data_IF_309942530569
#
_entry.id   IF_309942530569
#
_cell.length_a   1.000
_cell.length_b   1.000
_cell.length_c   1.000
_cell.angle_alpha   90.00
_cell.angle_beta   90.00
_cell.angle_gamma   90.00
#
_symmetry.space_group_name_H-M   'P 1'
#
loop_
_entity.id
_entity.type
_entity.pdbx_description
1 polymer ?
#
# COMPACT_ATOMS: atom_id res chain seq x y z
N UNK A 1 -2.81 22.55 10.13
CA UNK A 1 -3.38 21.50 10.18
C UNK A 1 -2.71 20.70 9.20
N UNK A 2 -1.76 19.33 9.60
CA UNK A 2 -0.99 18.60 8.47
C UNK A 2 -2.34 18.14 8.16
N UNK A 3 -2.73 17.81 6.38
CA UNK A 3 -3.21 17.07 5.53
C UNK A 3 -2.98 15.56 6.12
N UNK A 4 -4.10 14.83 6.66
CA UNK A 4 -3.54 13.33 6.59
C UNK A 4 -3.80 12.32 5.59
N UNK A 5 -2.77 11.70 5.46
CA UNK A 5 -2.50 10.85 3.96
C UNK A 5 -3.62 10.06 4.02
N UNK A 6 -3.90 9.43 2.96
CA UNK A 6 -4.82 8.21 3.01
C UNK A 6 -4.02 6.62 2.05
N UNK A 7 -4.45 5.85 2.99
CA UNK A 7 -4.09 4.51 1.81
C UNK A 7 -4.45 3.59 1.62
N UNK A 8 -5.63 2.89 0.56
CA UNK A 8 -6.52 2.22 0.40
C UNK A 8 -5.25 0.72 0.11
N UNK A 9 -5.26 -0.52 0.78
CA UNK A 9 -5.03 -1.81 0.19
C UNK A 9 -6.19 -2.65 -0.51
N UNK A 10 -5.86 -3.43 -0.90
CA UNK A 10 -6.86 -4.57 -1.34
C UNK A 10 -5.76 -5.83 -2.17
N UNK A 11 -5.86 -7.09 -1.42
CA UNK A 11 -5.64 -8.29 -2.06
C UNK A 11 -4.18 -8.02 -2.21
N UNK A 12 -3.51 -7.65 -1.11
CA UNK A 12 -1.72 -7.26 -1.19
C UNK A 12 -0.99 -6.54 -2.03
N UNK A 13 -2.01 -5.56 -2.57
CA UNK A 13 -1.41 -4.69 -3.14
C UNK A 13 -2.40 -2.95 -2.93
N UNK A 14 -1.65 -2.05 -3.59
CA UNK A 14 -2.12 -0.37 -3.49
C UNK A 14 -3.63 -0.15 -4.56
N UNK A 15 -4.11 -0.50 -3.62
CA UNK A 15 -5.22 0.11 -4.91
C UNK A 15 -5.92 1.77 -4.62
N UNK A 16 -5.19 2.33 -3.65
CA UNK A 16 -6.09 3.52 -3.71
C UNK A 16 -4.53 4.16 -2.70
N UNK A 17 -5.02 5.49 -2.97
CA UNK A 17 -3.53 6.65 -1.79
C UNK A 17 -3.82 8.08 -2.03
N UNK A 18 -3.85 9.27 -1.10
CA UNK A 18 -3.31 10.16 -0.97
C UNK A 18 -2.36 10.46 -0.26
N UNK A 19 -2.06 10.83 -0.94
CA UNK A 19 -0.07 11.32 -0.02
C UNK A 19 0.95 12.66 -0.11
N UNK A 20 0.39 13.72 0.48
CA UNK A 20 0.58 15.01 0.47
C UNK A 20 2.14 15.26 0.96
N UNK A 21 3.14 14.70 1.69
CA UNK A 21 4.96 14.52 1.71
C UNK A 21 5.59 14.43 0.51
N UNK A 22 6.51 15.31 0.02
CA UNK A 22 7.48 14.97 -0.84
C UNK A 22 7.76 13.57 -1.20
N UNK A 23 8.41 12.91 -0.09
CA UNK A 23 8.64 11.89 0.27
C UNK A 23 7.70 10.52 -0.54
N UNK A 24 6.22 10.31 0.05
CA UNK A 24 5.30 9.41 0.05
C UNK A 24 5.07 9.81 -1.55
N UNK A 25 5.30 11.06 -2.28
CA UNK A 25 4.98 11.10 -3.56
C UNK A 25 6.26 10.83 -4.35
N UNK A 26 7.11 10.36 -4.20
CA UNK A 26 8.37 10.17 -4.75
C UNK A 26 8.47 8.83 -4.61
N UNK A 27 7.90 7.61 -3.88
CA UNK A 27 8.17 6.30 -3.37
C UNK A 27 7.22 6.01 -4.25
N UNK A 28 5.54 6.75 -4.20
CA UNK A 28 4.43 6.19 -5.27
C UNK A 28 4.73 6.39 -6.61
N UNK A 29 5.53 7.45 -7.04
CA UNK A 29 6.09 7.94 -8.59
C UNK A 29 6.77 6.15 -8.83
N UNK A 30 7.51 5.63 -8.02
CA UNK A 30 8.92 4.45 -8.23
C UNK A 30 7.91 3.39 -8.11
N UNK A 31 6.96 3.71 -7.34
CA UNK A 31 5.99 1.87 -7.56
C UNK A 31 5.17 1.99 -9.10
N UNK A 32 4.94 3.54 -8.96
CA UNK A 32 3.85 3.47 -10.67
C UNK A 32 5.27 3.48 -11.69
N UNK A 33 5.93 3.74 -11.62
CA UNK A 33 7.19 3.75 -12.66
C UNK A 33 7.84 2.38 -13.21
N UNK A 34 7.35 1.38 -12.16
CA UNK A 34 7.71 0.03 -11.93
C UNK A 34 6.78 -0.88 -12.89
N UNK A 35 5.44 -0.14 -12.92
CA UNK A 35 4.23 -0.57 -13.54
C UNK A 35 3.19 -1.42 -12.76
N UNK A 36 1.90 -0.36 -12.74
CA UNK A 36 0.63 -1.18 -12.24
C UNK A 36 -0.33 -1.73 -13.15
N UNK A 37 -1.21 -2.66 -12.62
CA UNK A 37 -2.55 -2.82 -13.49
C UNK A 37 -3.35 -2.18 -12.70
N UNK A 38 -4.43 -1.72 -13.32
CA UNK A 38 -5.56 -0.85 -13.29
C UNK A 38 -6.33 -1.65 -12.18
N UNK A 39 -6.36 -3.12 -12.31
CA UNK A 39 -6.94 -4.22 -11.32
C UNK A 39 -6.19 -4.22 -10.27
N UNK A 40 -6.77 -4.58 -9.02
CA UNK A 40 -5.81 -5.21 -8.01
C UNK A 40 -5.79 -6.59 -7.85
N UNK A 41 -6.84 -7.15 -8.54
CA UNK A 41 -6.97 -8.53 -9.34
C UNK A 41 -5.97 -9.70 -10.06
N UNK A 42 -5.46 -8.41 -11.13
CA UNK A 42 -4.29 -8.69 -12.03
C UNK A 42 -2.94 -8.25 -11.69
N UNK A 43 -2.66 -7.93 -10.27
CA UNK A 43 -1.72 -7.27 -9.95
C UNK A 43 -0.98 -8.40 -9.37
N UNK A 44 0.21 -8.59 -9.52
CA UNK A 44 1.34 -9.85 -9.42
C UNK A 44 2.40 -8.95 -8.89
N UNK A 45 2.57 -8.25 -7.85
CA UNK A 45 3.63 -7.09 -6.95
C UNK A 45 4.87 -7.99 -6.63
N UNK A 46 5.92 -7.94 -7.73
CA UNK A 46 7.28 -8.16 -7.21
C UNK A 46 8.09 -8.02 -5.84
N UNK A 47 8.56 -8.28 -5.46
CA UNK A 47 9.03 -8.43 -4.17
C UNK A 47 9.53 -6.75 -4.32
N UNK A 48 10.23 -6.00 -5.02
CA UNK A 48 10.69 -4.65 -5.32
C UNK A 48 9.05 -4.12 -5.19
N UNK A 49 7.99 -4.00 -5.82
CA UNK A 49 6.60 -3.46 -5.08
C UNK A 49 6.65 -3.44 -4.53
N UNK A 50 6.03 -4.99 -3.12
CA UNK A 50 5.63 -5.25 -2.22
C UNK A 50 6.56 -4.16 -1.07
N UNK A 51 7.94 -4.45 -1.39
CA UNK A 51 9.03 -3.36 -0.69
C UNK A 51 8.56 -1.58 -0.97
N UNK A 52 8.23 -0.99 -1.73
CA UNK A 52 8.06 0.18 -2.06
C UNK A 52 6.34 -0.19 -1.42
N UNK A 53 5.36 -0.45 -1.66
CA UNK A 53 4.42 -0.76 -0.66
C UNK A 53 4.87 -0.33 1.07
N UNK A 54 5.90 -0.99 1.24
CA UNK A 54 5.52 -0.72 2.71
C UNK A 54 6.41 0.02 3.22
N UNK A 55 7.25 1.16 2.35
CA UNK A 55 7.96 2.11 2.60
C UNK A 55 7.07 3.46 2.48
N UNK A 56 5.81 3.18 1.44
CA UNK A 56 4.55 4.23 1.67
C UNK A 56 4.33 3.93 2.60
N UNK A 57 3.77 2.45 3.74
CA UNK A 57 3.00 2.51 4.70
C UNK A 57 3.76 3.52 5.57
N UNK A 58 5.03 3.36 5.67
CA UNK A 58 5.67 4.18 6.82
C UNK A 58 6.10 5.54 6.87
N UNK A 59 5.80 6.03 5.33
CA UNK A 59 6.22 7.38 5.10
C UNK A 59 4.62 7.64 5.40
N UNK A 60 3.49 7.54 4.88
CA UNK A 60 1.93 7.68 5.21
C UNK A 60 1.75 8.52 6.81
N UNK A 61 1.49 9.78 6.66
CA UNK A 61 1.08 10.37 8.01
C UNK A 61 -0.51 9.89 8.32
N UNK A 62 -0.56 8.66 8.68
CA UNK A 62 -1.64 8.50 8.86
C UNK A 62 -1.84 7.20 9.85
N UNK A 63 -2.47 7.12 11.07
CA UNK A 63 -2.22 6.27 11.75
C UNK A 63 -2.87 4.68 11.42
N UNK A 64 -3.95 4.48 10.59
CA UNK A 64 -4.67 3.84 10.03
C UNK A 64 -4.65 3.58 8.57
N UNK A 65 -4.79 2.18 7.91
CA UNK A 65 -4.52 2.07 6.76
C UNK A 65 -6.00 1.21 6.40
N UNK A 66 -6.39 1.65 5.39
CA UNK A 66 -8.11 1.36 4.91
C UNK A 66 -7.07 -0.23 3.75
N UNK A 67 -7.93 -1.19 4.55
CA UNK A 67 -8.12 -2.71 3.58
C UNK A 67 -9.67 -2.33 3.50
N UNK A 68 -9.50 -2.37 1.88
CA UNK A 68 -10.82 -2.31 0.93
C UNK A 68 -11.23 -3.80 1.33
N UNK A 69 -10.57 -5.01 0.67
CA UNK A 69 -11.92 -6.02 1.26
C UNK A 69 -12.65 -7.09 2.27
N UNK A 70 -11.55 -6.19 3.84
CA UNK A 70 -12.76 -6.07 4.58
C UNK A 70 -13.11 -5.54 4.93
N UNK A 71 -13.15 -4.09 4.57
CA UNK A 71 -13.93 -2.85 4.65
C UNK A 71 -13.56 -2.71 6.76
N UNK A 72 -12.24 -2.57 6.79
CA UNK A 72 -11.56 -2.23 7.99
C UNK A 72 -10.23 -1.49 8.00
N UNK A 73 -10.48 -0.85 9.13
CA UNK A 73 -9.17 0.21 9.02
C UNK A 73 -7.91 -0.68 9.93
N UNK A 74 -6.69 -0.89 9.80
CA UNK A 74 -5.74 -1.84 10.35
C UNK A 74 -4.71 -0.41 10.46
N UNK A 75 -3.80 -1.34 11.48
CA UNK A 75 -2.64 -0.04 12.00
C UNK A 75 -1.82 -0.47 10.82
N UNK A 76 -0.43 0.39 11.00
CA UNK A 76 0.65 0.20 10.30
C UNK A 76 1.17 -1.20 9.93
N UNK A 77 1.61 -1.59 10.81
CA UNK A 77 2.27 -2.70 11.25
C UNK A 77 1.48 -3.81 10.89
N UNK A 78 -0.09 -4.03 11.12
CA UNK A 78 -0.71 -4.95 10.12
C UNK A 78 -1.13 -4.56 8.86
N UNK A 79 -1.34 -3.77 8.39
CA UNK A 79 -1.13 -3.59 6.98
C UNK A 79 0.19 -4.37 6.11
N UNK A 80 1.36 -3.37 6.57
CA UNK A 80 2.87 -4.48 6.40
C UNK A 80 2.85 -5.55 6.61
N UNK A 81 2.53 -6.11 7.62
CA UNK A 81 2.22 -7.31 7.61
C UNK A 81 1.33 -8.28 6.48
N UNK A 82 0.02 -7.55 6.10
CA UNK A 82 -0.94 -8.23 5.44
C UNK A 82 -0.22 -7.91 3.85
N UNK A 83 0.49 -6.92 3.38
CA UNK A 83 1.45 -7.16 2.24
C UNK A 83 2.07 -8.44 2.19
N UNK A 84 2.89 -8.73 3.06
CA UNK A 84 4.11 -9.57 3.08
C UNK A 84 3.49 -11.31 3.00
N UNK A 85 2.12 -10.94 3.92
CA UNK A 85 1.39 -12.75 3.91
C UNK A 85 0.83 -12.69 3.28
N UNK A 86 0.58 -11.55 2.09
CA UNK A 86 -0.39 -12.17 1.38
C UNK A 86 0.26 -12.75 -0.76
N UNK A 87 -0.29 -13.42 -0.53
CA UNK A 87 0.08 -14.95 -1.53
C UNK A 87 0.92 -16.35 -0.80
N UNK A 88 1.14 -15.83 0.05
CA UNK A 88 1.69 -16.86 0.96
C UNK A 88 1.42 -18.10 1.54
N UNK A 89 0.10 -17.62 1.55
CA UNK A 89 -0.71 -18.76 2.27
C UNK A 89 -1.59 -19.46 1.36
N UNK A 90 -1.51 -20.24 0.09
CA UNK A 90 -1.95 -20.93 -0.95
C UNK A 90 -0.65 -22.34 -1.01
N UNK A 91 -0.54 -22.92 1.00
CA UNK A 91 0.04 -24.18 0.97
C UNK A 91 -1.11 -25.34 1.42
#
# INVERSE_FOLDING_TARGET
MSEKDYLCLKWGTLKGWDLHSDKGKELLKKYLDIGMNISAMCQDDTPEQKQLILDIIDECNSDTIHLDWDAIDVSKEEAKKYIMEYGKNNE
#
